data_IF_151806898536
#
_entry.id   IF_151806898536
#
_cell.length_a   1.000
_cell.length_b   1.000
_cell.length_c   1.000
_cell.angle_alpha   90.00
_cell.angle_beta   90.00
_cell.angle_gamma   90.00
#
_symmetry.space_group_name_H-M   'P 1'
#
loop_
_entity.id
_entity.type
_entity.pdbx_description
1 polymer ?
#
# COMPACT_ATOMS: atom_id res chain seq x y z
N UNK A 1 8.36 -8.29 5.47
CA UNK A 1 8.15 -6.90 5.14
C UNK A 1 6.82 -6.71 6.06
N UNK A 2 5.64 -7.04 5.58
CA UNK A 2 4.68 -7.00 6.49
C UNK A 2 4.46 -7.12 7.84
N UNK A 3 4.98 -8.34 8.87
CA UNK A 3 5.37 -9.03 9.61
C UNK A 3 6.03 -7.49 10.25
N UNK A 4 7.12 -6.84 9.83
CA UNK A 4 8.10 -6.10 10.32
C UNK A 4 7.30 -4.56 10.42
N UNK A 5 6.61 -4.65 9.38
CA UNK A 5 5.50 -3.34 9.74
C UNK A 5 4.86 -2.96 11.06
N UNK A 6 3.82 -4.34 10.86
CA UNK A 6 3.38 -4.54 11.81
C UNK A 6 3.82 -4.52 13.42
N UNK A 7 5.35 -5.19 13.41
CA UNK A 7 5.58 -5.10 14.84
C UNK A 7 6.31 -3.24 14.92
N UNK A 8 6.25 -2.78 14.03
CA UNK A 8 7.24 -1.52 14.18
C UNK A 8 5.63 -0.45 14.51
N UNK A 9 4.59 -0.91 14.24
CA UNK A 9 3.29 -0.23 14.61
C UNK A 9 3.29 -0.36 15.59
N UNK A 10 3.03 -1.44 16.48
CA UNK A 10 2.86 -1.79 17.94
C UNK A 10 1.47 -1.15 18.28
N UNK A 11 0.91 -0.68 18.73
CA UNK A 11 -0.74 -0.40 19.46
C UNK A 11 -1.12 0.63 18.52
N UNK A 12 -0.43 1.12 17.09
CA UNK A 12 -1.09 2.48 16.24
C UNK A 12 -1.56 3.26 17.26
N UNK A 13 -0.84 3.37 17.71
CA UNK A 13 -1.63 4.84 18.85
C UNK A 13 -0.37 6.13 18.07
N UNK A 14 -1.86 7.39 18.03
CA UNK A 14 -0.84 8.50 17.72
C UNK A 14 -0.53 8.26 16.20
N UNK A 15 -0.90 7.62 15.08
CA UNK A 15 -0.37 7.54 14.19
C UNK A 15 -1.74 8.03 13.02
N UNK A 16 -1.62 8.62 12.20
CA UNK A 16 -2.91 9.25 10.83
C UNK A 16 -3.48 7.92 10.60
N UNK A 17 -4.01 6.81 10.62
CA UNK A 17 -4.03 5.33 10.11
C UNK A 17 -4.08 5.24 8.61
N UNK A 18 -4.66 5.90 7.72
CA UNK A 18 -5.11 6.17 6.78
C UNK A 18 -3.85 7.05 5.87
N UNK A 19 -3.55 6.60 4.46
CA UNK A 19 -2.91 6.97 3.97
C UNK A 19 -3.16 6.98 2.76
N UNK A 20 -2.92 7.21 1.68
CA UNK A 20 -2.74 7.78 0.08
C UNK A 20 -2.33 8.34 -0.80
N UNK A 21 -1.83 7.73 -1.87
CA UNK A 21 -1.41 8.84 -2.71
C UNK A 21 -1.71 8.24 -4.50
N UNK A 22 -1.75 9.48 -4.84
CA UNK A 22 -1.67 9.66 -6.37
C UNK A 22 -0.58 9.81 -7.32
N UNK A 23 0.38 8.85 -8.12
CA UNK A 23 1.32 9.46 -8.45
C UNK A 23 1.77 8.84 -9.84
N UNK A 24 1.86 10.10 -11.00
CA UNK A 24 2.24 9.81 -12.39
C UNK A 24 3.53 9.31 -12.66
N UNK A 25 3.65 8.60 -13.72
CA UNK A 25 5.14 8.58 -13.68
C UNK A 25 4.90 8.26 -15.77
N UNK A 26 5.45 9.56 -16.02
CA UNK A 26 5.10 9.44 -17.24
C UNK A 26 3.66 9.61 -18.05
N UNK A 27 3.23 8.30 -18.85
CA UNK A 27 1.75 8.17 -19.06
C UNK A 27 1.43 7.49 -18.50
N UNK A 28 1.83 7.21 -16.97
CA UNK A 28 1.28 6.37 -15.93
C UNK A 28 0.50 6.98 -14.86
N UNK A 29 -0.57 6.47 -14.42
CA UNK A 29 -0.95 7.22 -13.26
C UNK A 29 -1.76 5.88 -12.28
N UNK A 30 -1.26 6.45 -10.75
CA UNK A 30 -1.39 4.93 -10.26
C UNK A 30 -2.05 5.65 -9.01
N UNK A 31 -2.36 4.73 -8.14
CA UNK A 31 -2.94 4.95 -7.13
C UNK A 31 -2.89 3.97 -5.62
N UNK A 32 -2.19 4.50 -4.49
CA UNK A 32 -2.57 3.89 -3.28
C UNK A 32 -3.34 4.42 -2.31
N UNK A 33 -3.99 3.41 -1.54
CA UNK A 33 -4.43 3.75 -0.51
C UNK A 33 -3.97 2.58 0.82
N UNK A 34 -3.95 2.98 1.75
CA UNK A 34 -3.98 2.04 2.70
C UNK A 34 -5.07 2.59 3.86
N UNK A 35 -5.15 1.56 4.29
CA UNK A 35 -5.68 1.71 6.26
C UNK A 35 -5.11 0.34 7.19
N UNK A 36 -5.04 0.95 7.94
CA UNK A 36 -3.69 0.32 9.22
C UNK A 36 -5.09 -0.34 9.86
N UNK A 37 -6.23 -0.67 9.47
CA UNK A 37 -7.10 -1.39 9.99
C UNK A 37 -7.07 -2.98 11.56
N UNK A 38 -5.88 -3.36 11.09
CA UNK A 38 -5.90 -4.70 11.50
C UNK A 38 -6.46 -5.66 11.11
N UNK A 39 -7.03 -5.42 10.04
CA UNK A 39 -8.05 -6.12 9.19
C UNK A 39 -7.09 -6.61 7.66
N UNK A 40 -6.83 -7.89 7.21
CA UNK A 40 -5.65 -7.58 6.12
C UNK A 40 -7.19 -7.46 4.83
N UNK A 41 -6.78 -7.31 3.66
CA UNK A 41 -7.81 -6.85 1.99
C UNK A 41 -6.35 -6.35 1.41
N UNK A 42 -6.71 -6.82 -0.13
CA UNK A 42 -6.27 -6.82 -0.74
C UNK A 42 -6.94 -6.00 -2.46
N UNK A 43 -6.92 -4.96 -2.71
CA UNK A 43 -7.98 -4.93 -3.76
C UNK A 43 -6.45 -4.02 -4.34
N UNK A 44 -6.64 -4.93 -5.84
CA UNK A 44 -5.37 -4.81 -6.75
C UNK A 44 -5.97 -4.74 -8.00
N UNK A 45 -5.80 -4.11 -8.74
CA UNK A 45 -6.30 -3.30 -10.48
C UNK A 45 -5.20 -2.99 -10.92
N UNK A 46 -4.50 -3.51 -11.35
CA UNK A 46 -3.29 -3.46 -12.59
C UNK A 46 -3.26 -4.43 -13.57
N UNK A 47 -3.34 -4.56 -14.87
CA UNK A 47 -3.12 -5.88 -15.72
C UNK A 47 -1.75 -5.22 -16.54
N UNK A 48 -0.72 -6.25 -16.46
CA UNK A 48 0.53 -6.65 -17.03
C UNK A 48 0.21 -6.65 -18.19
N UNK A 49 0.65 -6.33 -19.51
CA UNK A 49 0.71 -6.79 -20.99
C UNK A 49 1.72 -7.74 -21.30
N UNK A 50 2.35 -8.07 -20.38
CA UNK A 50 3.86 -9.07 -20.31
C UNK A 50 4.03 -10.19 -19.57
N UNK A 51 4.42 -11.24 -19.33
CA UNK A 51 4.76 -12.37 -18.13
C UNK A 51 5.87 -11.69 -17.45
N UNK A 52 6.99 -11.14 -17.55
CA UNK A 52 7.84 -10.68 -16.85
C UNK A 52 8.57 -9.04 -17.06
N UNK A 53 9.18 -8.52 -16.52
CA UNK A 53 9.91 -7.59 -16.79
C UNK A 53 11.18 -7.64 -16.32
N UNK A 54 12.12 -8.53 -16.93
CA UNK A 54 13.95 -8.76 -16.87
C UNK A 54 13.44 -10.00 -16.34
N UNK A 55 13.79 -10.87 -15.11
CA UNK A 55 13.65 -11.76 -14.83
C UNK A 55 12.44 -12.05 -13.82
N UNK A 56 12.24 -10.89 -13.22
CA UNK A 56 11.20 -10.64 -12.33
C UNK A 56 9.70 -11.21 -13.07
N UNK A 57 8.76 -12.40 -12.61
CA UNK A 57 7.11 -12.65 -13.04
C UNK A 57 6.52 -11.47 -12.73
N UNK A 58 5.86 -11.03 -14.01
CA UNK A 58 4.55 -9.83 -13.32
C UNK A 58 3.62 -10.03 -12.13
N UNK A 59 3.37 -11.21 -12.14
CA UNK A 59 2.73 -11.87 -11.01
C UNK A 59 2.79 -11.60 -9.54
N UNK A 60 4.51 -11.46 -9.63
CA UNK A 60 5.22 -11.34 -8.40
C UNK A 60 4.45 -10.16 -7.76
N UNK A 61 4.74 -8.78 -8.61
CA UNK A 61 4.05 -7.82 -8.47
C UNK A 61 2.58 -8.14 -7.08
N UNK A 62 1.84 -8.20 -7.97
CA UNK A 62 0.49 -8.65 -7.16
C UNK A 62 0.37 -9.93 -5.37
N UNK A 63 1.61 -10.91 -5.83
CA UNK A 63 1.72 -11.37 -4.78
C UNK A 63 2.72 -10.69 -3.47
N UNK A 64 3.46 -9.91 -4.03
CA UNK A 64 4.12 -9.30 -3.10
C UNK A 64 2.86 -8.71 -2.22
N UNK A 65 2.57 -7.98 -2.91
CA UNK A 65 1.58 -6.96 -1.54
C UNK A 65 0.64 -7.42 -1.57
N UNK A 66 0.03 -8.90 -1.65
CA UNK A 66 -1.04 -9.92 -1.51
C UNK A 66 -0.16 -10.10 0.04
N UNK A 67 1.07 -10.60 0.48
CA UNK A 67 2.29 -11.07 1.43
C UNK A 67 1.55 -9.96 2.35
N UNK A 68 2.14 -8.99 2.07
CA UNK A 68 2.70 -7.45 2.93
C UNK A 68 0.44 -7.05 3.38
N UNK A 69 -0.06 -7.27 2.63
CA UNK A 69 -1.33 -6.62 3.39
C UNK A 69 -1.49 -7.63 4.26
N UNK A 70 -1.70 -9.30 4.12
CA UNK A 70 -2.08 -10.22 5.29
C UNK A 70 -1.14 -10.09 6.28
N UNK A 71 0.00 -10.07 5.95
CA UNK A 71 1.14 -10.19 7.43
C UNK A 71 0.91 -8.86 7.61
N UNK A 72 0.65 -7.67 7.76
CA UNK A 72 1.08 -6.26 8.00
C UNK A 72 -0.80 -5.95 8.94
N UNK A 73 -2.14 -6.94 8.05
CA UNK A 73 -3.03 -6.75 8.61
C UNK A 73 -3.55 -5.45 8.39
N UNK A 74 -3.50 -4.79 7.11
CA UNK A 74 -3.74 -3.79 6.27
C UNK A 74 -4.81 -3.91 4.72
N UNK A 75 -6.06 -2.73 5.28
CA UNK A 75 -6.67 -3.04 3.84
C UNK A 75 -5.18 -1.91 3.15
N UNK A 76 -5.12 -3.05 1.52
CA UNK A 76 -4.11 -1.64 0.89
C UNK A 76 -5.20 -2.17 -0.78
N UNK A 77 -5.07 -0.62 -1.31
CA UNK A 77 -5.93 -0.54 -2.38
C UNK A 77 -4.47 0.12 -3.37
N UNK A 78 -4.35 -0.67 -4.82
CA UNK A 78 -3.65 -0.34 -5.79
C UNK A 78 -4.29 -0.21 -7.06
N UNK A 79 -4.25 0.66 -7.55
CA UNK A 79 -4.92 0.36 -9.07
C UNK A 79 -4.45 1.63 -10.38
N UNK A 80 -3.85 1.06 -11.18
CA UNK A 80 -3.82 1.69 -12.12
C UNK A 80 -4.60 2.52 -12.92
N UNK A 81 -4.74 3.73 -12.95
CA UNK A 81 -5.75 4.73 -13.33
C UNK A 81 -5.25 4.65 -15.40
N UNK A 82 -4.38 5.34 -15.15
CA UNK A 82 -4.12 5.22 -16.56
C UNK A 82 -2.80 4.02 -16.66
N UNK A 83 -3.15 3.53 -17.88
CA UNK A 83 -1.97 2.14 -18.38
C UNK A 83 -1.46 2.32 -19.36
N UNK A 84 0.23 2.31 -19.11
CA UNK A 84 1.34 2.57 -20.23
C UNK A 84 2.13 1.50 -20.00
N UNK A 85 3.74 1.36 -19.90
CA UNK A 85 4.81 0.71 -19.74
C UNK A 85 4.60 0.19 -18.87
N UNK A 86 5.29 -1.18 -18.59
CA UNK A 86 4.49 -2.13 -17.81
C UNK A 86 5.64 -1.80 -16.53
N UNK A 87 6.98 -1.81 -16.64
CA UNK A 87 7.71 -1.35 -16.10
C UNK A 87 7.23 0.11 -15.15
N UNK A 88 6.74 1.13 -16.03
CA UNK A 88 6.42 2.18 -15.57
C UNK A 88 5.35 1.60 -14.47
N UNK A 89 4.21 1.24 -14.50
CA UNK A 89 3.31 0.12 -13.78
C UNK A 89 3.42 -0.35 -12.60
N UNK A 90 4.65 -0.99 -12.59
CA UNK A 90 5.42 -1.81 -11.59
C UNK A 90 5.94 -0.63 -10.54
N UNK A 91 6.85 0.30 -10.58
CA UNK A 91 7.38 1.05 -10.84
C UNK A 91 6.23 2.30 -9.67
N UNK A 92 5.27 2.94 -10.33
CA UNK A 92 4.26 3.59 -10.24
C UNK A 92 3.70 2.61 -8.68
N UNK A 93 3.61 1.35 -8.83
CA UNK A 93 1.95 0.86 -8.30
C UNK A 93 2.94 1.15 -6.89
N UNK A 94 4.67 0.78 -6.83
CA UNK A 94 5.71 0.70 -5.14
C UNK A 94 5.66 2.22 -5.08
N UNK A 95 6.19 2.93 -5.71
CA UNK A 95 5.99 4.04 -5.27
C UNK A 95 4.89 4.47 -4.62
N UNK A 96 3.89 4.36 -5.69
CA UNK A 96 2.55 5.01 -4.71
C UNK A 96 2.04 4.14 -2.82
N UNK A 97 2.38 3.26 -2.99
CA UNK A 97 2.50 2.60 -2.18
C UNK A 97 3.07 2.80 -0.70
N UNK A 98 4.35 3.55 -1.11
CA UNK A 98 5.89 3.91 -0.05
C UNK A 98 5.01 4.93 0.24
N UNK A 99 4.65 6.15 -0.64
CA UNK A 99 4.08 7.46 -0.07
C UNK A 99 2.26 7.17 0.54
N UNK A 100 1.83 5.99 0.31
CA UNK A 100 0.69 6.32 1.49
C UNK A 100 0.94 5.56 2.32
N UNK A 101 1.78 4.50 2.09
CA UNK A 101 1.88 4.00 3.74
C UNK A 101 2.87 4.91 4.74
N UNK A 102 3.64 5.45 3.98
CA UNK A 102 4.50 6.87 5.13
C UNK A 102 3.58 7.77 5.51
N UNK A 103 2.30 8.19 4.60
CA UNK A 103 1.40 8.68 5.30
C UNK A 103 0.43 8.67 6.07
N UNK A 104 0.57 7.04 6.34
CA UNK A 104 -0.12 6.49 6.95
C UNK A 104 0.14 6.41 8.51
N UNK A 105 1.61 6.07 8.30
CA UNK A 105 1.88 5.72 9.62
C UNK A 105 2.90 6.97 10.60
N UNK A 106 2.22 8.38 9.54
CA UNK A 106 2.84 9.32 10.16
C UNK A 106 2.51 9.52 11.87
N UNK A 107 3.19 10.49 12.34
CA UNK A 107 2.45 10.64 13.64
C UNK A 107 1.34 12.23 12.95
N UNK A 108 0.24 12.07 14.16
CA UNK A 108 -0.62 12.92 14.02
C UNK A 108 -0.57 13.58 15.76
N UNK A 109 -0.36 14.93 15.81
CA UNK A 109 -0.42 15.20 16.99
C UNK A 109 -1.52 15.48 17.83
N UNK A 110 -2.47 15.61 16.79
CA UNK A 110 -3.81 15.77 17.08
C UNK A 110 -5.02 14.51 17.93
N UNK A 111 -3.86 13.27 17.30
CA UNK A 111 -4.82 12.21 17.85
C UNK A 111 -3.51 11.46 18.89
N UNK A 112 -4.05 11.22 19.70
CA UNK A 112 -3.21 10.57 21.15
C UNK A 112 -3.57 9.01 21.64
N UNK A 113 -4.59 8.67 20.56
CA UNK A 113 -4.84 7.58 20.97
C UNK A 113 -5.03 6.78 19.99
N UNK A 114 -5.52 5.44 19.70
CA UNK A 114 -5.58 5.05 18.42
C UNK A 114 -6.67 5.35 17.51
N UNK A 115 -7.06 5.76 16.73
CA UNK A 115 -7.85 6.25 15.88
C UNK A 115 -9.02 5.15 15.14
N UNK A 116 -9.49 4.97 16.53
CA UNK A 116 -10.38 3.67 16.01
C UNK A 116 -11.54 4.16 17.06
N UNK A 117 -12.90 3.88 16.84
CA UNK A 117 -13.88 4.22 17.91
C UNK A 117 -14.50 2.90 18.60
N UNK A 118 -13.58 1.53 18.14
CA UNK A 118 -13.35 0.55 19.13
C UNK A 118 -12.38 0.78 20.18
N UNK A 119 -11.39 1.67 20.25
CA UNK A 119 -10.19 2.15 20.75
C UNK A 119 -8.79 0.98 20.62
N UNK A 120 -8.65 -0.13 19.57
CA UNK A 120 -7.80 -0.58 19.30
C UNK A 120 -7.91 -0.98 17.62
N UNK A 121 -6.79 -1.25 17.24
CA UNK A 121 -6.53 -1.88 15.60
C UNK A 121 -6.43 -2.85 15.80
#
# INVERSE_FOLDING_TARGET
LGQAIAQALGDKAGIKRYGYFVLPMDEVLALGAVDLSGRPYLNFQADFTVPALGTMDTEMVREFFYAVSYSAAMNLHLKILDAGNNHHMAEALFKAFGKALDMAVSEEPRIKEVWSTKGSL
#
